data_IF_876852381558
#
_entry.id   IF_876852381558
#
_cell.length_a   1.000
_cell.length_b   1.000
_cell.length_c   1.000
_cell.angle_alpha   90.00
_cell.angle_beta   90.00
_cell.angle_gamma   90.00
#
_symmetry.space_group_name_H-M   'P 1'
#
loop_
_entity.id
_entity.type
_entity.pdbx_description
1 polymer ?
#
# COMPACT_ATOMS: atom_id res chain seq x y z
N UNK A 1 -6.45 -11.78 -3.51
CA UNK A 1 -6.96 -12.06 -1.32
C UNK A 1 -7.04 -10.55 -1.26
N UNK A 2 -8.75 -10.72 0.24
CA UNK A 2 -8.96 -9.40 1.11
C UNK A 2 -7.51 -8.76 1.70
N UNK A 3 -7.60 -7.39 1.79
CA UNK A 3 -6.88 -6.66 2.12
C UNK A 3 -7.01 -5.39 2.46
N UNK A 4 -6.60 -5.35 3.62
CA UNK A 4 -6.88 -3.64 4.38
C UNK A 4 -5.74 -2.70 4.23
N UNK A 5 -5.34 -2.46 3.49
CA UNK A 5 -4.12 -1.15 2.93
C UNK A 5 -4.31 -0.36 3.81
N UNK A 6 -3.26 -0.06 4.82
CA UNK A 6 -2.85 0.94 5.19
C UNK A 6 -2.96 2.31 4.29
N UNK A 7 -3.45 3.17 4.59
CA UNK A 7 -3.66 4.62 4.27
C UNK A 7 -3.63 5.56 4.92
N UNK A 8 -3.66 5.82 6.36
CA UNK A 8 -3.66 6.64 7.08
C UNK A 8 -2.44 7.59 6.42
N UNK A 9 -1.15 8.06 6.04
CA UNK A 9 -0.42 9.05 5.81
C UNK A 9 0.04 8.92 4.80
N UNK A 10 -0.83 8.83 3.85
CA UNK A 10 -0.57 8.23 2.73
C UNK A 10 0.10 6.65 1.78
N UNK A 11 -0.03 6.36 0.88
CA UNK A 11 0.08 5.23 0.40
C UNK A 11 1.47 4.74 -0.02
N UNK A 12 2.43 4.15 0.97
CA UNK A 12 4.16 4.16 0.42
C UNK A 12 4.32 2.63 0.74
N UNK A 13 3.61 1.59 1.79
CA UNK A 13 4.10 0.61 1.72
C UNK A 13 2.88 -0.04 1.82
N UNK A 14 3.11 -1.92 1.53
CA UNK A 14 2.32 -2.85 2.53
C UNK A 14 2.93 -3.92 2.67
N UNK A 15 2.42 -4.77 3.69
CA UNK A 15 3.34 -5.58 4.52
C UNK A 15 2.02 -6.74 3.59
N UNK A 16 2.89 -7.60 2.90
CA UNK A 16 1.81 -8.29 2.15
C UNK A 16 2.74 -10.32 2.83
N UNK A 17 1.92 -10.75 3.88
CA UNK A 17 2.65 -11.82 4.49
C UNK A 17 3.84 -11.51 5.35
N UNK A 18 4.94 -12.12 5.01
CA UNK A 18 6.46 -11.67 6.10
C UNK A 18 7.19 -10.36 4.72
N UNK A 19 6.56 -10.43 3.86
CA UNK A 19 7.70 -9.60 2.76
C UNK A 19 6.89 -7.86 2.97
N UNK A 20 8.19 -7.15 2.81
CA UNK A 20 7.31 -5.81 2.52
C UNK A 20 7.32 -5.09 1.10
N UNK A 21 7.06 -4.79 0.83
CA UNK A 21 6.57 -3.99 -0.83
C UNK A 21 6.58 -2.57 -0.55
N UNK A 22 7.17 -1.56 -1.35
CA UNK A 22 6.91 -0.47 -1.73
C UNK A 22 6.29 0.24 -2.84
N UNK A 23 5.45 0.69 -2.87
CA UNK A 23 4.42 0.77 -3.39
C UNK A 23 5.39 2.47 -5.27
N UNK A 24 5.12 1.76 -6.42
CA UNK A 24 6.16 2.11 -7.04
C UNK A 24 5.82 3.66 -7.31
N UNK A 25 5.03 4.61 -6.94
CA UNK A 25 4.39 6.06 -6.38
C UNK A 25 3.67 6.02 -5.53
N UNK A 26 4.90 6.67 -4.24
CA UNK A 26 3.66 7.07 -3.00
C UNK A 26 2.73 7.78 -3.67
N UNK A 27 1.55 7.94 -2.81
CA UNK A 27 0.59 8.34 -2.93
C UNK A 27 0.03 8.94 -1.54
N UNK A 28 0.02 10.58 -1.58
CA UNK A 28 -0.23 11.30 -0.25
C UNK A 28 -1.23 12.40 -0.72
N UNK A 29 -2.07 13.13 -0.19
CA UNK A 29 -2.47 14.68 -0.12
C UNK A 29 -1.65 15.99 0.33
N UNK A 30 0.14 14.99 0.76
CA UNK A 30 0.58 16.29 0.89
C UNK A 30 0.61 16.72 2.58
N UNK A 31 -0.50 16.40 3.44
CA UNK A 31 -0.61 16.64 4.41
C UNK A 31 -0.51 15.69 5.64
N UNK A 32 0.26 14.49 5.39
CA UNK A 32 -0.09 13.45 5.95
C UNK A 32 -1.38 12.75 5.51
N UNK A 33 -1.77 12.51 4.70
CA UNK A 33 -3.43 11.63 4.76
C UNK A 33 -3.02 10.88 3.24
N UNK A 34 -4.01 10.17 3.42
CA UNK A 34 -4.46 9.77 1.51
C UNK A 34 -5.11 10.57 0.78
N UNK A 35 -4.81 10.47 -0.29
CA UNK A 35 -5.63 11.27 -1.83
C UNK A 35 -6.97 11.20 -1.33
N UNK A 36 -7.55 12.32 -2.05
CA UNK A 36 -8.66 12.44 -2.07
C UNK A 36 -9.48 10.65 -2.94
N UNK A 37 -10.59 10.44 -2.17
CA UNK A 37 -11.23 9.24 -2.45
C UNK A 37 -11.17 8.19 -1.80
N UNK A 38 -10.01 7.98 -0.90
CA UNK A 38 -9.34 6.86 -0.28
C UNK A 38 -9.73 7.02 1.17
N UNK A 39 -9.23 5.70 1.53
CA UNK A 39 -10.83 5.49 2.70
C UNK A 39 -9.53 5.96 4.05
N UNK A 40 -9.61 6.35 5.25
CA UNK A 40 -9.11 6.44 6.03
C UNK A 40 -9.16 6.47 7.83
N UNK A 41 -8.44 5.27 8.14
CA UNK A 41 -7.04 4.62 7.80
C UNK A 41 -6.68 3.62 7.05
N UNK A 42 -7.94 3.01 6.87
CA UNK A 42 -7.77 1.55 6.22
C UNK A 42 -8.67 1.66 4.81
N UNK A 43 -7.74 1.15 3.48
CA UNK A 43 -8.53 1.14 2.22
C UNK A 43 -8.93 -0.68 2.28
N UNK A 44 -10.29 -0.53 2.23
CA UNK A 44 -10.57 -2.45 2.10
C UNK A 44 -10.21 -2.86 0.12
N UNK A 45 -9.94 -3.24 -0.22
CA UNK A 45 -9.71 -4.35 -1.42
C UNK A 45 -9.04 -5.41 -1.28
N UNK A 46 -8.49 -5.98 -2.64
CA UNK A 46 -7.71 -6.93 -3.40
C UNK A 46 -6.14 -6.55 -3.24
N UNK A 47 -5.09 -7.55 -2.47
CA UNK A 47 -3.99 -7.42 -2.90
C UNK A 47 -4.15 -8.87 -3.66
N UNK A 48 -3.29 -8.63 -5.00
CA UNK A 48 -2.70 -9.52 -5.91
C UNK A 48 -1.10 -9.62 -6.07
N UNK A 49 -0.48 -10.98 -5.72
CA UNK A 49 0.54 -11.15 -6.16
C UNK A 49 0.89 -10.86 -7.29
N UNK A 50 1.41 -10.23 -8.41
CA UNK A 50 2.19 -10.67 -9.56
C UNK A 50 2.96 -11.64 -10.00
N UNK A 51 3.93 -11.30 -8.91
CA UNK A 51 5.38 -12.17 -9.01
C UNK A 51 5.65 -11.95 -7.51
N UNK A 52 7.03 -12.50 -7.08
CA UNK A 52 7.64 -12.53 -6.04
C UNK A 52 8.19 -11.20 -5.75
N UNK A 53 8.04 -10.36 -6.81
CA UNK A 53 8.85 -9.03 -6.91
C UNK A 53 7.42 -7.99 -6.78
N UNK A 54 6.53 -8.35 -7.03
CA UNK A 54 5.09 -7.33 -7.39
C UNK A 54 4.39 -7.88 -7.23
N UNK A 55 3.31 -6.37 -6.81
CA UNK A 55 1.91 -7.04 -5.85
C UNK A 55 1.17 -5.81 -6.59
N UNK A 56 -0.30 -5.87 -6.39
CA UNK A 56 -1.08 -4.12 -7.26
C UNK A 56 -2.60 -5.04 -6.28
N UNK A 57 -2.45 -3.66 -5.34
CA UNK A 57 -3.86 -3.53 -4.95
C UNK A 57 -4.88 -3.13 -5.84
N UNK A 58 -5.79 -3.46 -5.62
CA UNK A 58 -7.49 -2.94 -6.51
C UNK A 58 -8.43 -2.83 -5.55
N UNK A 59 -9.59 -1.95 -5.75
CA UNK A 59 -10.83 -1.47 -4.73
C UNK A 59 -12.13 -1.62 -5.71
N UNK A 60 -13.10 -1.52 -4.97
CA UNK A 60 -14.64 -1.53 -5.78
C UNK A 60 -15.03 0.18 -6.28
N UNK A 61 -13.76 1.07 -5.81
CA UNK A 61 -13.48 2.39 -5.94
C UNK A 61 -12.96 2.81 -7.18
N UNK A 62 -12.31 2.09 -7.98
CA UNK A 62 -11.38 1.55 -8.95
C UNK A 62 -10.13 2.04 -9.06
N UNK A 63 -9.46 2.31 -7.65
CA UNK A 63 -7.82 2.60 -7.58
C UNK A 63 -7.15 1.37 -7.75
N UNK A 64 -5.88 1.21 -8.23
CA UNK A 64 -5.34 1.00 -8.31
C UNK A 64 -3.48 0.76 -7.90
N UNK A 65 -2.75 0.16 -7.03
CA UNK A 65 -1.55 1.14 -6.64
C UNK A 65 -0.46 -0.39 -6.69
N UNK A 66 0.47 -0.10 -7.62
CA UNK A 66 1.52 -1.43 -8.12
C UNK A 66 2.51 -1.35 -6.87
N UNK A 67 2.99 -2.14 -6.53
CA UNK A 67 3.79 -2.58 -5.40
C UNK A 67 4.79 -3.11 -5.49
N UNK A 68 6.35 -2.54 -5.58
CA UNK A 68 7.31 -3.92 -5.53
C UNK A 68 8.11 -4.16 -4.13
N UNK A 69 8.35 -5.19 -4.36
CA UNK A 69 9.60 -5.55 -3.23
C UNK A 69 10.20 -5.14 -2.59
N UNK A 70 10.73 -5.49 -1.21
CA UNK A 70 11.96 -5.05 -0.81
C UNK A 70 13.07 -5.76 -0.19
N UNK A 71 13.37 -6.63 -0.83
CA UNK A 71 14.25 -7.65 -0.80
C UNK A 71 15.10 -7.37 1.08
N UNK A 72 15.55 -8.00 1.70
CA UNK A 72 16.07 -8.11 3.27
C UNK A 72 15.26 -6.58 4.03
N UNK A 73 14.37 -6.03 3.61
CA UNK A 73 13.45 -5.21 4.62
C UNK A 73 12.84 -6.16 5.89
N UNK A 74 13.59 -5.44 6.97
CA UNK A 74 12.54 -5.93 8.07
C UNK A 74 11.57 -5.25 8.44
N UNK A 75 11.45 -4.04 7.95
CA UNK A 75 10.62 -2.51 8.88
C UNK A 75 9.86 -1.81 7.71
N UNK A 76 8.96 -1.35 8.09
CA UNK A 76 8.63 -0.13 7.33
C UNK A 76 9.52 0.64 7.03
N UNK A 77 9.64 1.75 6.14
CA UNK A 77 10.46 2.54 5.83
C UNK A 77 9.93 4.05 6.72
N UNK A 78 8.58 3.95 6.94
CA UNK A 78 8.28 5.59 7.09
C UNK A 78 7.15 4.90 7.94
N UNK A 79 7.03 4.86 9.21
CA UNK A 79 5.95 4.51 10.44
C UNK A 79 5.59 6.35 10.69
N UNK A 80 4.08 6.43 10.36
CA UNK A 80 3.37 7.57 10.76
C UNK A 80 3.82 7.71 12.08
N UNK A 81 4.12 9.17 12.61
CA UNK A 81 4.80 9.55 14.27
C UNK A 81 3.42 9.86 14.23
#
# INVERSE_FOLDING_TARGET
MRFDLYTHCGIDEARIGSAYFEAGTPLSDGSGNPPEGWDNPYQRGTMTLKSAAEAVFTDAAGHAVTFRARPGASAFKRVCQ
#
